data_IF_792089965619
#
_entry.id   IF_792089965619
#
_cell.length_a   1.000
_cell.length_b   1.000
_cell.length_c   1.000
_cell.angle_alpha   90.00
_cell.angle_beta   90.00
_cell.angle_gamma   90.00
#
_symmetry.space_group_name_H-M   'P 1'
#
loop_
_entity.id
_entity.type
_entity.pdbx_description
1 polymer ?
#
# COMPACT_ATOMS: atom_id res chain seq x y z
N UNK A 1 -26.47 8.32 14.32
CA UNK A 1 -25.59 8.99 15.27
C UNK A 1 -26.65 9.75 16.31
N UNK A 2 -26.47 8.71 17.48
CA UNK A 2 -27.09 9.69 18.46
C UNK A 2 -26.49 10.12 19.64
N UNK A 3 -24.67 9.91 19.67
CA UNK A 3 -24.08 10.64 20.97
C UNK A 3 -23.42 11.21 20.28
N UNK A 4 -22.86 11.63 20.81
CA UNK A 4 -20.99 12.88 21.01
C UNK A 4 -20.02 11.88 20.82
N UNK A 5 -19.71 10.41 20.87
CA UNK A 5 -18.82 9.76 20.97
C UNK A 5 -19.17 8.69 19.62
N UNK A 6 -20.55 8.62 19.03
CA UNK A 6 -20.24 7.89 18.02
C UNK A 6 -20.04 9.10 17.07
N UNK A 7 -20.03 10.54 16.57
CA UNK A 7 -19.79 11.42 16.06
C UNK A 7 -18.14 11.51 15.81
N UNK A 8 -17.48 11.39 17.00
CA UNK A 8 -16.43 11.39 17.18
C UNK A 8 -15.52 10.00 16.38
N UNK A 9 -16.16 8.94 16.20
CA UNK A 9 -15.75 7.71 15.88
C UNK A 9 -16.17 7.90 14.34
N UNK A 10 -16.85 8.92 13.56
CA UNK A 10 -16.94 8.93 12.50
C UNK A 10 -15.56 9.58 11.63
N UNK A 11 -14.78 10.04 12.76
CA UNK A 11 -13.27 10.57 11.93
C UNK A 11 -12.14 9.91 12.08
N UNK A 12 -12.56 8.83 11.65
CA UNK A 12 -11.19 7.63 11.54
C UNK A 12 -10.74 7.42 10.16
N UNK A 13 -9.99 6.62 9.92
CA UNK A 13 -9.08 6.18 8.50
C UNK A 13 -10.10 5.54 7.50
N UNK A 14 -11.34 5.46 7.83
CA UNK A 14 -12.40 4.90 6.75
C UNK A 14 -12.53 6.04 6.36
N UNK A 15 -13.25 7.36 6.65
CA UNK A 15 -13.54 8.12 6.30
C UNK A 15 -12.89 8.93 5.64
N UNK A 16 -11.53 9.08 5.95
CA UNK A 16 -10.48 9.89 5.44
C UNK A 16 -9.69 8.85 4.02
N UNK A 17 -9.20 7.73 4.53
CA UNK A 17 -7.91 6.91 3.89
C UNK A 17 -9.28 6.18 2.29
N UNK A 18 -10.41 5.38 3.18
CA UNK A 18 -11.04 4.80 2.13
C UNK A 18 -11.67 5.68 1.40
N UNK A 19 -12.40 7.00 1.96
CA UNK A 19 -12.92 8.00 1.07
C UNK A 19 -12.36 8.26 0.13
N UNK A 20 -10.47 9.06 0.15
CA UNK A 20 -9.94 9.84 -0.56
C UNK A 20 -9.70 8.47 -1.76
N UNK A 21 -9.05 6.94 -0.98
CA UNK A 21 -9.17 5.80 -1.89
C UNK A 21 -10.15 6.09 -2.91
N UNK A 22 -11.26 5.58 -2.75
CA UNK A 22 -12.25 5.55 -3.71
C UNK A 22 -12.73 6.81 -4.65
N UNK A 23 -12.25 8.02 -4.08
CA UNK A 23 -12.58 9.41 -4.91
C UNK A 23 -11.17 9.05 -6.27
N UNK A 24 -10.16 8.85 -5.54
CA UNK A 24 -8.90 8.27 -6.91
C UNK A 24 -9.14 7.66 -7.97
N UNK A 25 -9.36 6.65 -7.38
CA UNK A 25 -10.29 5.53 -8.14
C UNK A 25 -11.34 6.20 -8.89
N UNK A 26 -12.57 6.68 -8.68
CA UNK A 26 -13.24 7.23 -9.54
C UNK A 26 -12.53 8.55 -10.22
N UNK A 27 -11.65 9.17 -9.74
CA UNK A 27 -10.82 9.52 -11.02
C UNK A 27 -9.97 9.29 -12.05
N UNK A 28 -9.60 8.21 -11.34
CA UNK A 28 -8.51 7.19 -12.42
C UNK A 28 -9.77 6.80 -13.77
N UNK A 29 -10.89 6.54 -13.06
CA UNK A 29 -12.03 6.02 -14.30
C UNK A 29 -12.79 6.96 -15.13
N UNK A 30 -12.73 7.95 -14.73
CA UNK A 30 -13.88 9.05 -15.29
C UNK A 30 -12.95 9.86 -16.11
N UNK A 31 -11.44 10.22 -16.02
CA UNK A 31 -10.87 11.43 -16.22
C UNK A 31 -10.99 12.18 -15.49
N UNK A 32 -9.61 13.30 -15.68
CA UNK A 32 -9.17 14.48 -14.93
C UNK A 32 -10.42 15.32 -15.16
N UNK A 33 -10.85 15.61 -16.42
CA UNK A 33 -11.68 16.98 -16.95
C UNK A 33 -13.21 16.52 -16.23
N UNK A 34 -13.46 15.41 -16.40
CA UNK A 34 -14.69 15.02 -16.07
C UNK A 34 -15.06 15.32 -14.71
N UNK A 35 -14.40 14.58 -14.06
CA UNK A 35 -14.10 14.42 -12.79
C UNK A 35 -13.75 16.20 -11.90
N UNK A 36 -12.76 17.11 -12.46
CA UNK A 36 -13.42 18.37 -11.77
C UNK A 36 -14.31 19.59 -12.37
N UNK A 37 -14.93 18.81 -13.21
CA UNK A 37 -16.41 19.35 -13.90
C UNK A 37 -17.32 19.03 -12.99
N UNK A 38 -17.45 17.69 -12.46
CA UNK A 38 -18.56 16.62 -11.87
C UNK A 38 -18.38 17.84 -10.16
N UNK A 39 -17.19 18.03 -9.61
CA UNK A 39 -16.74 18.73 -8.35
C UNK A 39 -17.11 20.21 -8.77
N UNK A 40 -16.89 21.02 -9.47
CA UNK A 40 -17.52 22.36 -9.68
C UNK A 40 -18.99 22.66 -9.81
N UNK A 41 -19.73 21.18 -10.47
CA UNK A 41 -21.05 21.24 -10.39
C UNK A 41 -21.33 20.94 -9.05
N UNK A 42 -21.11 20.20 -8.41
CA UNK A 42 -21.35 19.44 -7.15
C UNK A 42 -21.11 20.85 -5.89
N UNK A 43 -20.50 21.77 -5.93
CA UNK A 43 -19.77 22.84 -5.33
C UNK A 43 -20.77 23.89 -5.33
N UNK A 44 -21.09 24.31 -6.77
CA UNK A 44 -21.98 25.58 -7.29
C UNK A 44 -23.34 25.30 -6.77
N UNK A 45 -23.80 23.86 -6.99
CA UNK A 45 -25.10 23.36 -6.94
C UNK A 45 -25.61 23.24 -5.60
N UNK A 46 -24.82 23.08 -4.46
CA UNK A 46 -24.85 22.77 -3.23
C UNK A 46 -24.18 24.14 -2.41
N UNK A 47 -23.58 25.27 -2.78
CA UNK A 47 -23.09 26.16 -2.48
C UNK A 47 -24.29 26.50 -1.37
N UNK A 48 -23.53 27.22 -0.37
CA UNK A 48 -24.62 27.60 1.50
C UNK A 48 -25.31 26.82 1.82
N UNK A 49 -25.28 25.55 1.14
CA UNK A 49 -26.27 24.39 1.76
C UNK A 49 -25.65 23.21 2.30
N UNK A 50 -26.57 22.36 2.67
CA UNK A 50 -25.96 20.73 2.75
C UNK A 50 -25.86 19.67 2.16
N UNK A 51 -25.46 18.29 1.94
CA UNK A 51 -25.61 17.36 1.10
C UNK A 51 -25.33 16.65 1.83
N UNK A 52 -25.92 15.39 0.91
CA UNK A 52 -25.91 14.10 0.97
C UNK A 52 -25.10 13.17 0.06
N UNK A 53 -24.35 11.89 0.34
CA UNK A 53 -23.38 10.97 -0.46
C UNK A 53 -24.67 11.17 -1.97
N UNK A 54 -25.79 10.36 -1.85
CA UNK A 54 -26.38 10.83 -3.08
C UNK A 54 -26.59 11.64 -4.05
N UNK A 55 -26.02 13.33 -3.36
CA UNK A 55 -26.32 14.15 -4.19
C UNK A 55 -25.22 14.58 -4.88
N UNK A 56 -23.94 14.35 -4.17
CA UNK A 56 -22.67 14.55 -5.02
C UNK A 56 -22.64 13.05 -5.95
N UNK A 57 -22.81 11.45 -6.03
CA UNK A 57 -23.08 10.82 -6.96
C UNK A 57 -23.94 11.29 -7.95
N UNK A 58 -25.28 11.83 -7.56
CA UNK A 58 -25.93 12.40 -8.06
C UNK A 58 -25.14 13.31 -9.39
N UNK A 59 -24.75 14.09 -9.07
CA UNK A 59 -24.00 15.64 -10.07
C UNK A 59 -22.85 14.66 -10.73
N UNK A 60 -22.45 13.54 -10.25
CA UNK A 60 -21.54 12.61 -10.97
C UNK A 60 -22.09 11.98 -12.09
N UNK A 61 -23.54 11.58 -11.88
CA UNK A 61 -23.86 11.04 -13.20
C UNK A 61 -24.66 11.71 -14.23
N UNK A 62 -24.52 13.02 -13.99
CA UNK A 62 -25.19 14.25 -14.75
C UNK A 62 -23.63 14.16 -15.81
N UNK A 63 -22.73 14.20 -15.00
CA UNK A 63 -21.21 14.93 -16.06
C UNK A 63 -20.68 13.87 -16.63
N UNK A 64 -21.14 12.40 -16.26
CA UNK A 64 -19.81 11.28 -16.94
C UNK A 64 -20.83 10.50 -17.71
N UNK A 65 -21.74 10.76 -18.74
CA UNK A 65 -22.79 10.42 -19.44
C UNK A 65 -21.96 9.81 -20.69
N UNK A 66 -20.66 10.05 -20.79
CA UNK A 66 -19.90 9.57 -21.88
C UNK A 66 -18.71 8.50 -21.68
N UNK A 67 -18.69 7.71 -20.36
CA UNK A 67 -18.17 6.68 -19.53
C UNK A 67 -18.84 5.49 -19.54
N UNK A 68 -18.67 4.38 -20.12
CA UNK A 68 -19.17 2.80 -20.06
C UNK A 68 -18.75 2.68 -18.77
N UNK A 69 -19.88 2.19 -18.13
CA UNK A 69 -20.22 1.31 -17.08
C UNK A 69 -19.91 -0.14 -17.28
N UNK A 70 -19.76 -0.75 -16.42
CA UNK A 70 -19.89 -2.85 -16.49
C UNK A 70 -20.66 -3.48 -17.17
N UNK A 71 -21.74 -3.07 -17.45
CA UNK A 71 -22.75 -3.45 -18.57
C UNK A 71 -22.67 -2.77 -20.25
N UNK A 72 -21.90 -2.05 -20.06
CA UNK A 72 -21.74 -1.31 -21.46
C UNK A 72 -22.21 -0.16 -21.80
N UNK A 73 -22.98 -0.09 -20.90
CA UNK A 73 -24.47 1.78 -21.02
C UNK A 73 -23.58 2.63 -19.89
N UNK A 74 -24.08 3.65 -20.00
CA UNK A 74 -23.40 4.97 -19.71
C UNK A 74 -23.33 4.38 -18.19
N UNK A 75 -22.71 4.87 -17.41
CA UNK A 75 -22.01 4.59 -15.95
C UNK A 75 -22.90 5.55 -15.37
N UNK A 76 -23.75 4.10 -14.26
CA UNK A 76 -24.15 4.60 -13.33
C UNK A 76 -23.07 4.96 -11.78
N UNK A 77 -22.68 5.95 -11.57
CA UNK A 77 -21.74 5.84 -10.48
C UNK A 77 -22.26 6.46 -8.70
N UNK A 78 -23.76 6.77 -8.71
CA UNK A 78 -24.58 6.22 -7.74
C UNK A 78 -24.82 5.11 -7.38
N UNK A 79 -24.79 3.68 -8.52
CA UNK A 79 -24.65 2.51 -8.30
C UNK A 79 -23.76 2.08 -7.60
N UNK A 80 -22.80 2.44 -8.43
CA UNK A 80 -20.54 1.91 -8.45
C UNK A 80 -20.57 2.33 -7.11
N UNK A 81 -20.75 3.88 -6.49
CA UNK A 81 -20.19 4.40 -5.65
C UNK A 81 -20.47 3.74 -4.32
N UNK A 82 -22.08 3.67 -3.93
CA UNK A 82 -22.72 2.97 -3.59
C UNK A 82 -21.94 1.15 -2.93
N UNK A 83 -21.77 0.80 -4.28
CA UNK A 83 -20.62 -0.92 -3.64
C UNK A 83 -19.95 -0.33 -2.60
N UNK A 84 -18.80 0.78 -2.68
CA UNK A 84 -17.48 1.11 -2.09
C UNK A 84 -18.18 1.89 -0.90
N UNK A 85 -19.26 2.42 -0.75
CA UNK A 85 -19.41 2.94 0.41
C UNK A 85 -20.40 3.00 1.37
N UNK A 86 -21.35 1.91 0.96
CA UNK A 86 -22.24 1.37 1.99
C UNK A 86 -21.95 -0.23 2.77
N UNK A 87 -21.00 -0.91 2.30
CA UNK A 87 -20.39 -2.42 2.68
C UNK A 87 -19.75 -1.98 2.89
N UNK A 88 -18.40 -2.44 4.52
CA UNK A 88 -17.43 -2.57 5.06
C UNK A 88 -16.31 -3.50 4.07
N UNK A 89 -15.22 -3.18 4.26
CA UNK A 89 -14.02 -3.82 3.26
C UNK A 89 -14.25 -3.29 2.38
N UNK A 90 -13.18 -4.66 1.44
CA UNK A 90 -12.89 -4.07 -0.13
C UNK A 90 -12.17 -5.06 -0.63
N UNK A 91 -12.24 -5.55 -2.08
CA UNK A 91 -12.07 -6.89 -2.60
C UNK A 91 -10.18 -7.30 -2.65
N UNK A 92 -10.59 -8.37 -3.00
CA UNK A 92 -9.29 -9.07 -3.67
C UNK A 92 -9.23 -9.78 -4.54
N UNK A 93 -8.66 -9.21 -5.78
CA UNK A 93 -9.18 -9.79 -6.84
C UNK A 93 -7.69 -11.09 -7.49
N UNK A 94 -8.12 -12.16 -7.46
CA UNK A 94 -7.81 -13.25 -7.69
C UNK A 94 -7.22 -13.73 -9.05
N UNK A 95 -6.47 -13.70 -9.91
CA UNK A 95 -6.06 -14.17 -11.40
C UNK A 95 -5.47 -15.46 -11.27
N UNK A 96 -6.24 -16.55 -12.59
CA UNK A 96 -5.55 -17.70 -12.04
C UNK A 96 -5.71 -18.29 -13.34
N UNK A 97 -4.94 -19.20 -13.81
CA UNK A 97 -4.80 -19.77 -15.22
C UNK A 97 -5.93 -20.73 -15.90
N UNK A 98 -6.62 -20.48 -16.28
CA UNK A 98 -7.79 -21.19 -16.40
C UNK A 98 -7.56 -21.69 -18.04
N UNK A 99 -6.39 -21.46 -19.38
CA UNK A 99 -5.86 -22.53 -19.98
C UNK A 99 -4.55 -21.62 -20.34
N UNK A 100 -3.46 -22.58 -21.31
CA UNK A 100 -2.37 -21.64 -21.85
C UNK A 100 -2.17 -20.32 -22.12
N UNK A 101 -3.48 -19.62 -22.43
CA UNK A 101 -3.19 -17.71 -22.74
C UNK A 101 -4.61 -17.21 -22.15
N UNK A 102 -5.18 -17.98 -21.73
CA UNK A 102 -6.84 -17.36 -20.61
C UNK A 102 -6.42 -17.27 -19.40
N UNK A 103 -6.80 -16.21 -18.72
CA UNK A 103 -6.73 -15.88 -17.15
C UNK A 103 -8.30 -15.92 -16.98
N UNK A 104 -8.38 -16.66 -15.50
CA UNK A 104 -9.94 -16.27 -15.16
C UNK A 104 -9.43 -15.53 -13.99
N UNK A 105 -10.52 -14.14 -13.83
CA UNK A 105 -10.01 -13.21 -12.75
C UNK A 105 -11.62 -13.24 -12.30
N UNK A 106 -11.44 -13.14 -10.71
CA UNK A 106 -12.34 -13.40 -9.75
C UNK A 106 -12.16 -12.08 -8.67
N UNK A 107 -13.27 -11.74 -7.68
CA UNK A 107 -12.96 -11.18 -6.85
C UNK A 107 -13.83 -12.39 -5.44
N UNK A 108 -13.13 -11.85 -4.37
CA UNK A 108 -13.84 -12.10 -3.01
C UNK A 108 -13.44 -10.60 -2.14
N UNK A 109 -14.20 -10.90 -1.15
CA UNK A 109 -13.60 -10.00 0.04
C UNK A 109 -12.10 -9.97 0.60
N UNK A 110 -11.30 -9.14 0.82
CA UNK A 110 -10.16 -9.68 1.71
C UNK A 110 -10.52 -9.71 2.91
N UNK A 111 -10.29 -10.83 3.53
CA UNK A 111 -10.27 -11.06 4.67
C UNK A 111 -8.79 -12.06 5.26
N UNK A 112 -8.37 -11.55 6.17
CA UNK A 112 -7.04 -12.65 6.78
C UNK A 112 -7.53 -13.52 7.23
N UNK A 113 -8.59 -13.24 8.44
CA UNK A 113 -8.94 -14.58 9.26
C UNK A 113 -10.62 -15.03 8.91
N UNK A 114 -10.55 -16.03 7.55
CA UNK A 114 -11.30 -16.06 7.06
C UNK A 114 -13.03 -16.39 8.05
N UNK A 115 -12.50 -16.78 9.35
CA UNK A 115 -13.45 -17.59 10.27
C UNK A 115 -14.50 -16.32 11.12
N UNK A 116 -13.18 -15.35 11.47
CA UNK A 116 -13.49 -13.93 12.55
C UNK A 116 -15.24 -13.81 11.89
N UNK A 117 -15.93 -13.73 12.87
CA UNK A 117 -17.52 -13.36 12.81
C UNK A 117 -17.57 -11.52 12.34
N UNK A 118 -18.56 -11.47 11.74
CA UNK A 118 -18.82 -10.38 11.35
C UNK A 118 -20.17 -9.88 12.01
N UNK A 119 -19.88 -8.35 12.85
CA UNK A 119 -20.69 -8.23 13.59
C UNK A 119 -21.94 -8.26 12.80
N UNK A 120 -23.50 -8.18 13.58
CA UNK A 120 -24.67 -8.46 13.09
C UNK A 120 -25.36 -7.09 12.27
N UNK A 121 -25.06 -6.24 12.29
CA UNK A 121 -25.28 -4.82 11.71
C UNK A 121 -24.99 -5.07 9.92
N UNK A 122 -23.67 -5.98 10.29
CA UNK A 122 -22.75 -6.26 8.98
C UNK A 122 -23.13 -7.32 8.18
N UNK A 123 -23.37 -8.47 8.52
CA UNK A 123 -24.22 -9.88 8.09
C UNK A 123 -24.47 -10.16 6.65
N UNK A 124 -25.59 -8.89 6.68
CA UNK A 124 -26.45 -8.88 5.35
C UNK A 124 -26.02 -7.76 4.40
N UNK A 125 -24.86 -8.00 3.28
CA UNK A 125 -24.58 -6.45 3.10
C UNK A 125 -25.39 -6.49 1.85
N UNK A 126 -26.04 -5.67 1.09
CA UNK A 126 -26.93 -5.12 0.00
C UNK A 126 -26.02 -5.74 -1.03
N UNK A 127 -24.90 -5.71 -1.19
CA UNK A 127 -24.02 -6.24 -2.52
C UNK A 127 -23.29 -7.28 -2.11
N UNK A 128 -23.76 -8.16 -1.12
CA UNK A 128 -23.43 -9.39 -1.02
C UNK A 128 -21.16 -9.44 -0.44
N UNK A 129 -20.45 -8.51 -0.60
CA UNK A 129 -19.90 -8.02 -0.76
C UNK A 129 -19.00 -8.21 -1.68
N UNK A 130 -19.54 -7.59 -2.70
CA UNK A 130 -19.20 -8.31 -4.41
C UNK A 130 -18.99 -6.02 -4.88
N UNK A 131 -18.24 -6.01 -5.90
CA UNK A 131 -18.23 -5.02 -6.10
C UNK A 131 -18.32 -5.04 -8.01
N UNK A 132 -18.58 -4.07 -8.85
CA UNK A 132 -18.05 -3.96 -9.85
C UNK A 132 -16.21 -2.92 -9.72
N UNK A 133 -15.83 -3.85 -10.42
CA UNK A 133 -14.05 -3.65 -10.29
C UNK A 133 -13.89 -3.12 -11.88
N UNK A 134 -13.51 -1.84 -11.43
CA UNK A 134 -12.47 -0.80 -13.26
C UNK A 134 -11.36 -1.90 -12.52
N UNK A 135 -10.58 -2.71 -13.26
CA UNK A 135 -9.55 -3.62 -13.66
C UNK A 135 -8.54 -2.91 -14.59
N UNK A 136 -7.41 -2.10 -14.22
CA UNK A 136 -6.75 -1.86 -14.89
C UNK A 136 -5.34 -3.07 -14.84
N UNK A 137 -4.77 -3.62 -15.90
CA UNK A 137 -4.01 -3.97 -15.61
C UNK A 137 -3.14 -4.16 -17.08
N UNK A 138 -1.49 -4.20 -16.63
CA UNK A 138 -0.49 -4.33 -17.90
C UNK A 138 0.28 -5.69 -18.03
N UNK A 139 0.57 -6.11 -19.05
CA UNK A 139 0.93 -7.25 -19.55
C UNK A 139 2.14 -7.63 -20.06
N UNK A 140 3.05 -8.52 -19.60
CA UNK A 140 4.63 -8.47 -19.82
C UNK A 140 5.32 -7.19 -20.14
N UNK A 141 6.23 -6.69 -21.00
CA UNK A 141 7.31 -5.89 -21.14
C UNK A 141 6.18 -4.66 -21.33
N UNK A 142 5.02 -4.41 -22.11
CA UNK A 142 4.50 -3.76 -22.51
C UNK A 142 4.09 -2.97 -21.65
N UNK A 143 4.68 -0.96 -21.85
CA UNK A 143 4.33 0.03 -20.40
C UNK A 143 2.87 0.45 -21.23
N UNK A 144 1.58 -0.26 -22.31
CA UNK A 144 0.32 0.22 -21.86
C UNK A 144 -0.11 -0.01 -20.86
N UNK A 145 -1.11 0.47 -19.92
CA UNK A 145 -1.77 0.27 -19.12
C UNK A 145 -3.47 0.27 -19.78
N UNK A 146 -3.84 -1.20 -19.64
CA UNK A 146 -5.65 -1.14 -20.68
C UNK A 146 -6.70 -1.24 -19.43
N UNK A 147 -7.44 -0.69 -19.44
CA UNK A 147 -8.28 -0.85 -18.45
C UNK A 147 -9.76 -1.88 -19.07
N UNK A 148 -10.59 -2.57 -18.19
CA UNK A 148 -11.65 -3.36 -18.25
C UNK A 148 -12.34 -3.50 -17.22
N UNK A 149 -13.45 -4.23 -17.36
CA UNK A 149 -14.42 -4.08 -15.96
C UNK A 149 -14.42 -5.68 -15.94
N UNK A 150 -14.46 -6.04 -14.50
CA UNK A 150 -14.89 -7.32 -13.48
C UNK A 150 -15.73 -7.24 -13.04
N UNK A 151 -17.28 -7.54 -13.77
CA UNK A 151 -18.66 -7.66 -12.86
C UNK A 151 -18.59 -8.34 -11.54
N UNK A 152 -19.44 -7.60 -10.66
CA UNK A 152 -19.48 -8.35 -9.67
C UNK A 152 -19.91 -9.35 -9.73
N UNK A 153 -21.35 -9.99 -10.30
CA UNK A 153 -21.84 -11.37 -10.44
C UNK A 153 -20.75 -12.30 -11.67
N UNK A 154 -20.07 -12.43 -12.50
CA UNK A 154 -19.26 -12.64 -13.33
C UNK A 154 -17.97 -12.85 -13.34
N UNK A 155 -17.00 -14.25 -13.55
CA UNK A 155 -15.65 -13.83 -13.96
C UNK A 155 -15.53 -12.74 -15.04
N UNK A 156 -14.23 -12.71 -14.90
CA UNK A 156 -13.96 -12.01 -16.10
C UNK A 156 -12.41 -13.12 -16.88
N UNK A 157 -12.48 -12.89 -18.51
CA UNK A 157 -11.66 -13.95 -18.57
C UNK A 157 -10.79 -12.88 -19.63
N UNK A 158 -9.22 -12.94 -18.66
CA UNK A 158 -8.58 -12.35 -20.13
C UNK A 158 -7.36 -13.13 -20.47
N UNK A 159 -7.62 -12.45 -22.43
CA UNK A 159 -6.28 -12.83 -23.20
C UNK A 159 -4.68 -12.37 -22.65
N UNK A 160 -3.74 -13.13 -22.69
CA UNK A 160 -2.31 -13.17 -22.51
C UNK A 160 -2.05 -13.20 -24.40
N UNK A 161 -0.99 -12.52 -24.94
CA UNK A 161 -0.58 -13.01 -25.67
C UNK A 161 0.34 -14.62 -26.32
N UNK A 162 1.04 -14.33 -24.96
CA UNK A 162 1.96 -15.38 -24.85
C UNK A 162 1.72 -16.31 -23.34
N UNK A 163 1.85 -17.65 -23.02
CA UNK A 163 1.89 -18.30 -22.62
C UNK A 163 2.74 -17.99 -20.93
N UNK A 164 3.86 -16.99 -21.01
CA UNK A 164 5.07 -17.15 -20.60
C UNK A 164 4.76 -15.64 -19.98
N UNK A 165 4.25 -14.77 -20.94
CA UNK A 165 3.67 -13.30 -20.40
C UNK A 165 3.15 -13.01 -18.87
N UNK A 166 3.84 -11.96 -18.00
CA UNK A 166 3.37 -11.76 -16.81
C UNK A 166 2.32 -10.97 -17.24
N UNK A 167 1.33 -10.72 -15.84
CA UNK A 167 0.50 -10.02 -16.05
C UNK A 167 0.38 -9.67 -14.93
N UNK A 168 -0.16 -8.08 -14.35
CA UNK A 168 0.03 -7.47 -12.82
C UNK A 168 -1.67 -6.73 -13.35
N UNK A 169 -2.47 -7.02 -12.57
CA UNK A 169 -3.56 -6.05 -12.18
C UNK A 169 -3.64 -5.33 -11.53
N UNK A 170 -4.22 -4.16 -11.62
CA UNK A 170 -3.99 -3.25 -10.43
C UNK A 170 -2.89 -1.88 -10.95
N UNK A 171 -2.40 -2.24 -12.48
CA UNK A 171 -1.47 -1.31 -12.44
C UNK A 171 -1.54 0.39 -12.16
N UNK A 172 -0.59 1.20 -11.91
CA UNK A 172 -0.40 2.14 -11.20
C UNK A 172 -1.64 2.42 -9.97
N UNK A 173 -1.88 1.35 -9.16
CA UNK A 173 -2.58 1.35 -8.06
C UNK A 173 -4.07 2.04 -8.54
N UNK A 174 -4.64 2.37 -9.54
CA UNK A 174 -5.42 3.08 -9.71
C UNK A 174 -6.73 2.65 -8.96
N UNK A 175 -6.43 1.02 -9.13
CA UNK A 175 -8.26 0.77 -7.91
C UNK A 175 -7.79 0.31 -6.58
N UNK A 176 -8.89 0.81 -6.12
CA UNK A 176 -9.42 0.10 -4.45
C UNK A 176 -9.52 -0.65 -4.09
N UNK A 177 -8.84 -1.91 -4.70
CA UNK A 177 -8.57 -3.11 -4.34
C UNK A 177 -6.99 -4.03 -3.96
N UNK A 178 -6.96 -5.06 -3.58
CA UNK A 178 -5.65 -5.99 -3.52
C UNK A 178 -5.80 -6.94 -4.64
N UNK A 179 -4.92 -7.30 -5.18
CA UNK A 179 -4.26 -8.58 -6.47
C UNK A 179 -4.08 -9.74 -5.59
N UNK A 180 -4.30 -10.74 -6.29
CA UNK A 180 -3.44 -12.02 -6.07
C UNK A 180 -3.66 -12.63 -6.89
N UNK A 181 -2.54 -13.81 -6.83
CA UNK A 181 -2.46 -14.73 -8.38
C UNK A 181 -2.00 -16.09 -8.27
N UNK A 182 -2.30 -17.04 -8.65
CA UNK A 182 -1.86 -18.35 -8.57
C UNK A 182 -0.11 -18.49 -8.30
N UNK A 183 -0.09 -19.27 -7.96
CA UNK A 183 1.85 -19.70 -7.88
C UNK A 183 2.19 -19.26 -9.14
N UNK A 184 1.62 -19.99 -10.05
CA UNK A 184 2.73 -19.26 -11.58
C UNK A 184 2.99 -18.23 -12.42
N UNK A 185 1.52 -17.31 -12.07
CA UNK A 185 1.23 -16.27 -12.17
C UNK A 185 2.31 -14.90 -11.16
N UNK A 186 2.34 -15.36 -9.77
CA UNK A 186 3.75 -15.15 -8.86
C UNK A 186 4.59 -15.19 -9.68
N UNK A 187 5.20 -16.31 -10.44
CA UNK A 187 6.24 -16.74 -10.83
C UNK A 187 6.81 -15.84 -11.73
N UNK A 188 6.03 -15.73 -12.40
CA UNK A 188 6.35 -14.79 -14.19
C UNK A 188 6.09 -13.38 -13.42
N UNK A 189 5.50 -12.57 -12.50
CA UNK A 189 5.67 -11.65 -12.05
C UNK A 189 7.17 -11.42 -10.99
N UNK A 190 7.33 -12.06 -10.63
CA UNK A 190 9.02 -12.48 -9.91
C UNK A 190 9.79 -12.82 -10.61
N UNK A 191 9.81 -13.33 -11.77
CA UNK A 191 11.04 -13.14 -12.54
C UNK A 191 10.70 -11.54 -13.55
N UNK A 192 9.82 -11.58 -13.90
CA UNK A 192 9.90 -9.99 -14.80
C UNK A 192 10.93 -8.68 -13.36
N UNK A 193 10.40 -9.03 -12.51
CA UNK A 193 10.92 -8.13 -11.86
C UNK A 193 12.49 -8.12 -10.71
N UNK A 194 12.89 -9.19 -11.35
CA UNK A 194 14.43 -9.75 -11.11
C UNK A 194 15.14 -9.27 -12.73
N UNK A 195 13.96 -9.65 -14.00
CA UNK A 195 14.82 -9.77 -15.32
C UNK A 195 15.24 -7.70 -15.31
N UNK A 196 13.70 -7.41 -15.66
CA UNK A 196 13.78 -6.06 -15.57
C UNK A 196 12.35 -4.85 -15.07
N UNK A 197 12.46 -4.52 -13.77
CA UNK A 197 11.38 -3.87 -12.71
C UNK A 197 11.14 -2.62 -13.22
N UNK A 198 11.86 -2.15 -14.23
CA UNK A 198 11.85 -0.82 -14.39
C UNK A 198 10.17 -0.59 -15.75
N UNK A 199 10.02 -1.85 -16.35
CA UNK A 199 9.13 -1.94 -17.03
C UNK A 199 7.66 -1.19 -16.01
N UNK A 200 7.64 -1.88 -14.84
CA UNK A 200 6.28 -1.77 -14.49
C UNK A 200 6.78 -0.38 -13.29
N UNK A 201 5.96 0.61 -13.36
CA UNK A 201 6.33 2.08 -12.40
C UNK A 201 6.79 2.03 -11.22
N UNK A 202 7.18 2.67 -10.40
CA UNK A 202 7.30 2.53 -9.06
C UNK A 202 5.71 2.28 -8.63
N UNK A 203 4.56 2.95 -8.86
CA UNK A 203 3.76 2.89 -8.23
C UNK A 203 2.71 1.23 -8.07
N UNK A 204 3.15 0.72 -9.53
CA UNK A 204 3.08 -0.86 -9.76
C UNK A 204 3.66 -1.64 -8.91
N UNK A 205 4.89 -1.73 -9.12
CA UNK A 205 6.17 -2.50 -8.21
C UNK A 205 5.77 -2.01 -6.54
N UNK A 206 5.51 -0.80 -5.97
CA UNK A 206 4.50 -0.58 -4.83
C UNK A 206 3.49 -1.12 -4.24
N UNK A 207 2.39 -1.26 -5.56
CA UNK A 207 1.21 -2.03 -5.08
C UNK A 207 1.52 -3.66 -5.36
N UNK A 208 2.38 -4.56 -6.10
CA UNK A 208 2.75 -5.57 -5.88
C UNK A 208 3.25 -6.56 -5.11
N UNK A 209 3.92 -5.59 -3.96
CA UNK A 209 4.91 -5.78 -2.75
C UNK A 209 3.94 -6.05 -2.31
N UNK A 210 2.97 -4.80 -2.10
CA UNK A 210 1.79 -4.41 -1.04
C UNK A 210 0.89 -5.49 -0.70
N UNK A 211 0.62 -6.13 -1.90
CA UNK A 211 -0.37 -7.13 -2.29
C UNK A 211 0.73 -8.34 -1.69
N UNK A 212 1.47 -8.96 -2.28
CA UNK A 212 1.82 -10.16 -2.14
C UNK A 212 2.25 -10.41 0.00
N UNK A 213 2.50 -9.12 0.46
CA UNK A 213 2.57 -9.67 2.02
C UNK A 213 1.33 -9.65 2.51
N UNK A 214 -0.06 -8.77 1.67
CA UNK A 214 -1.47 -9.28 2.26
C UNK A 214 -2.00 -10.62 2.06
N UNK A 215 -1.30 -11.07 0.42
CA UNK A 215 -1.95 -12.33 -0.14
C UNK A 215 -1.29 -13.41 0.98
N UNK A 216 -0.09 -13.35 1.65
CA UNK A 216 0.57 -14.46 2.31
C UNK A 216 0.00 -14.33 4.08
N UNK A 217 -1.14 -13.10 4.48
CA UNK A 217 -2.00 -13.16 5.27
C UNK A 217 -3.28 -14.40 5.18
N UNK A 218 -3.46 -14.21 4.09
CA UNK A 218 -4.71 -15.17 3.28
C UNK A 218 -4.76 -16.81 3.42
N UNK A 219 -5.41 -17.32 4.05
CA UNK A 219 -5.33 -19.09 4.27
C UNK A 219 -5.33 -19.41 2.80
N UNK A 220 -4.72 -20.25 2.33
CA UNK A 220 -4.52 -20.62 1.43
C UNK A 220 -3.61 -19.88 0.46
N UNK A 221 -3.22 -18.37 1.04
CA UNK A 221 -2.86 -17.56 0.07
C UNK A 221 -0.88 -17.81 -0.75
N UNK A 222 -0.27 -16.82 -0.73
CA UNK A 222 1.25 -16.52 -0.69
C UNK A 222 1.90 -17.01 0.14
N UNK A 223 2.94 -18.37 -0.38
CA UNK A 223 3.49 -18.59 1.12
C UNK A 223 4.71 -17.37 1.02
N UNK A 224 5.19 -17.40 1.97
CA UNK A 224 6.41 -16.34 2.63
C UNK A 224 7.87 -16.56 1.95
N UNK A 225 8.27 -17.80 1.43
CA UNK A 225 9.04 -17.98 0.55
C UNK A 225 9.25 -17.52 -1.13
N UNK A 226 8.05 -17.01 -1.51
CA UNK A 226 7.83 -16.68 -2.62
C UNK A 226 7.74 -15.00 -2.66
N UNK A 227 6.92 -14.46 -1.25
CA UNK A 227 7.36 -13.21 -0.93
C UNK A 227 8.83 -13.19 -0.57
N UNK A 228 9.51 -13.92 -0.15
CA UNK A 228 11.01 -12.90 -0.40
C UNK A 228 11.58 -13.52 -1.39
N UNK A 229 11.33 -14.32 -2.03
CA UNK A 229 11.84 -14.43 -3.69
C UNK A 229 11.86 -13.09 -4.97
N UNK A 230 10.35 -12.97 -4.88
CA UNK A 230 9.80 -11.42 -4.71
C UNK A 230 10.89 -10.49 -4.19
N UNK A 231 11.13 -10.04 -2.98
CA UNK A 231 11.57 -9.17 -2.74
C UNK A 231 13.84 -9.18 -3.26
N UNK A 232 14.16 -10.37 -3.51
CA UNK A 232 15.38 -10.67 -3.98
C UNK A 232 15.97 -9.16 -5.44
N UNK A 233 14.71 -8.36 -5.54
CA UNK A 233 14.82 -7.77 -6.49
C UNK A 233 15.61 -6.69 -6.47
N UNK A 234 14.85 -5.88 -5.18
CA UNK A 234 15.19 -4.73 -4.40
C UNK A 234 16.51 -4.34 -4.48
N UNK A 235 17.41 -5.54 -4.53
CA UNK A 235 19.34 -4.98 -4.48
C UNK A 235 19.12 -4.21 -6.01
N UNK A 236 18.48 -3.73 -6.76
CA UNK A 236 18.15 -3.17 -8.34
C UNK A 236 17.41 -2.13 -7.92
N UNK A 237 16.53 -2.18 -7.06
CA UNK A 237 15.73 -0.64 -7.28
C UNK A 237 16.09 0.26 -6.30
N UNK A 238 15.83 1.62 -6.98
CA UNK A 238 16.51 2.53 -6.74
C UNK A 238 15.28 3.50 -5.93
N UNK A 239 13.98 3.10 -6.55
CA UNK A 239 12.59 4.23 -6.21
C UNK A 239 12.45 4.46 -4.80
N UNK A 240 12.25 5.45 -4.11
CA UNK A 240 11.46 5.11 -2.81
C UNK A 240 10.38 4.51 -2.46
N UNK A 241 9.37 4.56 -3.59
CA UNK A 241 7.95 3.98 -3.12
C UNK A 241 8.01 1.90 -3.29
N UNK A 242 8.52 1.99 -3.96
CA UNK A 242 9.01 0.21 -3.11
C UNK A 242 9.76 -0.11 -2.02
N UNK A 243 10.60 1.04 -2.04
CA UNK A 243 11.27 0.46 -0.65
C UNK A 243 11.06 0.69 0.65
N UNK A 244 10.07 1.78 0.80
CA UNK A 244 9.40 2.13 2.27
C UNK A 244 8.08 1.00 2.21
N UNK A 245 7.75 0.24 0.80
CA UNK A 245 6.57 -0.82 1.11
C UNK A 245 7.44 -2.17 1.75
N UNK A 246 8.42 -2.32 1.22
CA UNK A 246 9.38 -3.62 1.74
C UNK A 246 9.89 -3.11 2.80
N UNK A 247 10.23 -2.42 3.19
CA UNK A 247 10.25 -1.98 4.56
C UNK A 247 9.39 -2.28 5.66
N UNK A 248 7.74 -1.43 5.09
CA UNK A 248 6.97 -1.77 5.49
C UNK A 248 6.64 -3.51 6.52
N UNK A 249 6.53 -3.92 5.17
CA UNK A 249 6.20 -5.62 4.86
C UNK A 249 6.97 -6.14 6.12
N UNK A 250 8.56 -5.92 6.08
CA UNK A 250 9.11 -6.23 7.23
C UNK A 250 9.41 -5.99 8.59
N UNK A 251 8.70 -4.88 8.75
CA UNK A 251 8.09 -4.52 9.87
C UNK A 251 6.87 -5.48 10.70
N UNK A 252 6.22 -5.35 9.87
CA UNK A 252 4.69 -5.93 9.62
C UNK A 252 5.11 -7.34 9.84
N UNK A 253 6.47 -8.11 9.20
CA UNK A 253 6.57 -9.65 9.93
C UNK A 253 7.41 -9.38 11.29
N UNK A 254 7.80 -8.54 11.64
CA UNK A 254 8.79 -8.15 13.07
C UNK A 254 7.68 -8.26 14.38
N UNK A 255 6.66 -7.61 14.21
CA UNK A 255 5.66 -7.50 14.79
C UNK A 255 4.80 -8.54 15.19
N UNK A 256 4.73 -9.65 14.50
CA UNK A 256 4.62 -11.22 15.09
C UNK A 256 5.65 -12.01 15.78
N UNK A 257 7.01 -11.47 15.52
CA UNK A 257 8.32 -12.12 16.88
C UNK A 257 8.46 -11.28 17.65
N UNK A 258 7.75 -10.25 17.72
CA UNK A 258 7.85 -9.06 18.99
C UNK A 258 9.31 -9.17 19.47
N UNK A 259 9.86 -9.75 21.03
CA UNK A 259 11.20 -9.62 21.53
C UNK A 259 12.16 -10.78 20.97
N UNK A 260 11.26 -11.72 20.32
CA UNK A 260 12.36 -12.68 19.77
C UNK A 260 13.69 -12.94 19.73
N UNK A 261 14.61 -13.32 19.53
CA UNK A 261 15.98 -13.32 19.42
C UNK A 261 15.95 -12.65 18.09
N UNK A 262 15.59 -13.86 17.45
CA UNK A 262 15.58 -14.05 15.88
C UNK A 262 14.71 -12.66 15.03
N UNK A 263 14.16 -11.31 15.86
CA UNK A 263 13.96 -10.40 15.42
C UNK A 263 15.05 -9.40 15.45
N UNK A 264 16.37 -9.56 15.98
CA UNK A 264 17.64 -8.94 16.57
C UNK A 264 17.99 -8.76 14.95
N UNK A 265 18.16 -9.61 14.38
CA UNK A 265 19.34 -9.76 13.35
C UNK A 265 18.17 -9.61 12.19
N UNK A 266 16.87 -9.37 12.17
CA UNK A 266 15.95 -8.95 11.03
C UNK A 266 16.09 -7.50 10.90
N UNK A 267 15.99 -7.21 12.16
CA UNK A 267 15.70 -5.15 12.82
C UNK A 267 17.35 -4.62 11.98
N UNK A 268 18.51 -5.46 12.38
CA UNK A 268 19.70 -5.12 11.64
C UNK A 268 19.38 -5.28 10.20
N UNK A 269 19.19 -6.00 9.55
CA UNK A 269 19.01 -6.02 7.99
C UNK A 269 17.96 -4.65 7.73
N UNK A 270 17.26 -5.16 8.01
CA UNK A 270 15.97 -3.70 7.43
C UNK A 270 16.73 -2.62 7.46
N UNK A 271 17.89 -2.49 8.67
CA UNK A 271 18.46 -0.50 8.89
C UNK A 271 19.40 -0.88 7.98
N UNK A 272 20.24 -1.91 7.77
CA UNK A 272 21.05 -1.87 6.54
C UNK A 272 21.06 -1.55 5.59
N UNK A 273 19.67 -2.16 4.84
CA UNK A 273 19.13 -1.99 3.91
C UNK A 273 18.53 -0.76 3.12
N UNK A 274 18.08 0.29 4.65
CA UNK A 274 17.50 1.67 4.39
C UNK A 274 18.34 2.20 4.29
N UNK A 275 19.59 2.49 5.09
CA UNK A 275 20.97 2.83 4.96
C UNK A 275 21.86 2.67 3.56
N UNK A 276 21.32 1.65 2.55
CA UNK A 276 21.84 1.87 1.34
C UNK A 276 21.67 2.94 0.54
N UNK A 277 20.20 3.39 0.83
CA UNK A 277 19.39 4.56 -0.22
C UNK A 277 19.66 5.56 -0.23
N UNK A 278 21.37 5.96 0.54
CA UNK A 278 22.15 7.03 0.54
C UNK A 278 22.95 7.64 -0.66
N UNK A 279 23.18 9.08 -0.75
CA UNK A 279 24.57 9.25 -1.56
C UNK A 279 25.66 9.26 -0.71
N UNK A 280 26.42 8.17 -1.19
CA UNK A 280 27.80 7.78 -0.47
C UNK A 280 28.48 9.20 -0.14
N UNK A 281 28.33 10.34 -0.30
CA UNK A 281 28.73 11.90 0.22
C UNK A 281 27.85 12.12 1.13
N UNK A 282 26.90 11.98 1.67
CA UNK A 282 26.03 12.35 2.37
C UNK A 282 26.08 11.26 3.62
N UNK A 283 26.23 9.85 3.14
CA UNK A 283 26.62 8.91 4.19
C UNK A 283 27.82 9.19 4.88
N UNK A 284 28.92 9.94 4.29
CA UNK A 284 30.72 10.16 5.22
C UNK A 284 29.56 11.20 6.16
N UNK A 285 28.88 12.21 5.48
CA UNK A 285 28.69 13.10 6.75
C UNK A 285 27.81 13.03 7.54
N UNK A 286 26.96 11.73 7.88
CA UNK A 286 26.47 11.54 8.91
C UNK A 286 26.77 10.74 9.55
N UNK A 287 27.98 10.11 9.03
CA UNK A 287 28.59 9.18 10.16
C UNK A 287 29.81 9.88 11.01
N UNK A 288 30.28 10.92 10.28
CA UNK A 288 31.23 11.98 11.28
C UNK A 288 30.40 12.53 12.25
N UNK A 289 29.00 12.91 11.37
CA UNK A 289 28.04 13.64 12.64
C UNK A 289 27.88 12.65 14.12
N UNK A 290 27.59 11.40 13.65
CA UNK A 290 27.07 10.29 14.37
C UNK A 290 28.21 9.88 15.69
N UNK A 291 29.46 9.90 14.87
CA UNK A 291 30.54 9.52 15.66
C UNK A 291 30.92 10.60 17.24
N UNK A 292 31.20 11.78 16.63
CA UNK A 292 31.19 13.27 17.21
C UNK A 292 29.97 13.72 17.98
N UNK A 293 28.77 13.77 17.52
CA UNK A 293 27.79 13.72 18.43
C UNK A 293 26.98 12.87 19.48
N UNK A 294 27.05 11.66 19.24
CA UNK A 294 26.55 10.61 19.98
C UNK A 294 27.30 9.36 20.68
N UNK A 295 28.50 8.95 19.66
CA UNK A 295 29.73 8.08 20.46
C UNK A 295 30.55 8.74 21.43
N UNK A 296 31.21 9.92 20.94
CA UNK A 296 32.22 10.83 21.60
C UNK A 296 31.39 11.63 22.75
N UNK A 297 30.12 12.16 22.67
CA UNK A 297 29.59 13.40 23.64
C UNK A 297 28.59 12.57 24.80
N UNK A 298 28.07 11.61 24.10
CA UNK A 298 26.87 10.82 25.13
C UNK A 298 27.77 9.74 25.93
N UNK A 299 27.97 9.62 26.94
CA UNK A 299 28.85 8.69 28.21
C UNK A 299 27.09 7.63 28.32
N UNK A 300 27.90 6.19 28.86
CA UNK A 300 26.65 5.02 29.09
C UNK A 300 25.77 5.72 30.16
N UNK A 301 24.64 5.47 29.82
CA UNK A 301 23.75 6.06 31.26
C UNK A 301 23.28 7.59 31.38
N UNK A 302 24.01 8.41 30.20
CA UNK A 302 23.18 9.02 29.59
C UNK A 302 22.09 9.73 28.79
N UNK A 303 20.81 10.31 29.48
CA UNK A 303 19.58 10.57 28.40
C UNK A 303 20.34 11.24 26.85
N UNK A 304 19.79 10.89 25.78
CA UNK A 304 19.90 11.15 24.73
C UNK A 304 19.71 12.92 24.48
N UNK A 305 19.01 13.07 25.16
CA UNK A 305 18.37 14.86 24.98
C UNK A 305 19.09 15.57 25.71
N UNK A 306 20.29 15.15 26.44
CA UNK A 306 20.89 16.27 27.42
C UNK A 306 22.35 15.95 26.54
N UNK A 307 22.62 15.30 26.31
CA UNK A 307 24.03 14.79 25.36
C UNK A 307 24.27 14.76 23.75
N UNK A 308 22.96 14.95 23.18
CA UNK A 308 22.97 14.79 21.50
C UNK A 308 22.95 16.12 20.96
N UNK A 309 23.59 16.29 20.36
CA UNK A 309 23.34 18.02 19.65
C UNK A 309 22.89 17.84 18.03
N UNK A 310 23.13 16.34 17.35
CA UNK A 310 22.05 16.16 16.57
C UNK A 310 20.82 17.67 15.93
N UNK A 311 20.37 17.95 14.90
CA UNK A 311 19.59 18.57 14.69
C UNK A 311 18.41 17.89 14.40
N UNK A 312 17.03 17.86 15.00
CA UNK A 312 16.32 17.11 14.71
C UNK A 312 15.90 16.45 13.13
N UNK A 313 15.58 17.24 11.94
CA UNK A 313 15.69 16.64 10.93
C UNK A 313 16.59 15.67 10.39
N UNK A 314 18.26 15.90 10.83
CA UNK A 314 19.16 15.17 10.64
C UNK A 314 19.79 13.58 10.95
N UNK A 315 18.62 13.40 12.21
CA UNK A 315 18.65 12.26 13.43
C UNK A 315 18.52 11.25 12.65
N UNK A 316 17.09 11.00 12.41
CA UNK A 316 17.05 9.69 11.67
C UNK A 316 17.96 8.80 10.68
N UNK A 317 18.56 10.19 9.70
CA UNK A 317 20.13 9.58 8.93
C UNK A 317 21.26 9.15 9.72
N UNK A 318 21.32 10.18 10.61
CA UNK A 318 22.56 10.40 11.74
C UNK A 318 22.91 8.99 12.09
N UNK A 319 21.83 8.22 13.10
CA UNK A 319 21.59 7.12 13.60
C UNK A 319 21.47 6.42 12.76
N UNK A 320 21.17 6.02 11.43
CA UNK A 320 20.75 5.14 10.77
C UNK A 320 22.31 4.71 10.34
N UNK A 321 23.30 5.77 9.47
CA UNK A 321 24.35 5.56 8.94
C UNK A 321 25.45 5.17 10.09
N UNK A 322 25.34 5.78 11.09
CA UNK A 322 26.02 5.41 12.42
C UNK A 322 25.94 4.21 12.85
N UNK A 323 25.08 3.26 13.64
CA UNK A 323 24.97 2.03 13.64
C UNK A 323 25.15 0.94 12.60
N UNK A 324 24.71 0.98 11.24
CA UNK A 324 25.27 0.32 10.34
C UNK A 324 26.80 0.08 10.15
N UNK A 325 28.07 1.19 10.30
CA UNK A 325 29.28 1.07 10.50
C UNK A 325 29.68 1.02 11.93
N UNK A 326 29.19 1.24 12.81
CA UNK A 326 29.58 1.11 14.25
C UNK A 326 29.23 -0.18 15.02
N UNK A 327 28.80 -1.22 14.02
CA UNK A 327 28.63 -2.30 14.15
C UNK A 327 27.09 -2.33 15.76
N UNK A 328 28.09 -3.36 16.15
CA UNK A 328 27.02 -4.16 17.50
C UNK A 328 27.41 -3.71 18.65
N UNK A 329 28.20 -2.55 18.87
CA UNK A 329 28.28 -1.43 19.88
C UNK A 329 27.22 0.00 19.76
N UNK A 330 27.70 0.12 18.19
CA UNK A 330 26.89 1.33 17.99
C UNK A 330 25.08 0.96 18.00
N UNK A 331 24.94 -0.12 17.27
CA UNK A 331 23.09 -0.49 17.70
C UNK A 331 23.46 -0.69 19.34
N UNK A 332 23.83 -1.97 20.10
CA UNK A 332 23.34 -1.85 21.68
C UNK A 332 23.20 -0.24 22.20
N UNK A 333 23.89 0.37 21.90
CA UNK A 333 24.09 1.86 22.34
C UNK A 333 23.17 2.67 22.21
N UNK A 334 22.66 2.61 20.64
CA UNK A 334 21.26 3.52 20.28
C UNK A 334 19.89 2.16 20.67
N UNK A 335 19.99 0.81 21.07
CA UNK A 335 18.98 0.96 21.51
C UNK A 335 18.78 0.95 22.91
N UNK A 336 19.75 0.91 23.76
CA UNK A 336 19.41 1.38 24.64
C UNK A 336 19.01 2.33 25.44
N UNK A 337 19.16 3.63 24.47
CA UNK A 337 18.99 5.20 24.60
C UNK A 337 16.90 4.84 23.86
N UNK A 338 16.77 3.61 23.08
CA UNK A 338 15.42 3.73 22.75
C UNK A 338 14.59 3.09 23.72
N UNK A 339 15.43 1.80 24.27
CA UNK A 339 14.63 1.62 25.66
C UNK A 339 13.83 2.20 26.50
N UNK A 340 14.77 3.05 26.98
CA UNK A 340 14.42 4.04 28.36
C UNK A 340 12.74 4.78 27.71
N UNK A 341 12.56 5.59 26.31
CA UNK A 341 11.26 5.67 25.61
C UNK A 341 10.55 5.22 25.57
N UNK A 342 9.04 4.72 26.28
CA UNK A 342 8.12 3.95 25.74
C UNK A 342 7.89 3.78 23.95
N UNK A 343 8.29 2.45 23.54
CA UNK A 343 7.89 1.79 22.20
C UNK A 343 7.39 3.00 20.98
N UNK A 344 6.63 4.14 21.32
CA UNK A 344 5.59 4.55 20.17
C UNK A 344 6.31 5.74 19.52
N UNK A 345 7.19 6.07 19.36
CA UNK A 345 8.03 7.93 19.44
C UNK A 345 8.80 7.38 18.48
N UNK A 346 10.33 6.62 18.34
CA UNK A 346 11.09 6.21 17.57
C UNK A 346 11.15 4.96 16.26
N UNK A 347 9.91 4.48 16.27
CA UNK A 347 9.90 3.97 15.22
C UNK A 347 9.38 4.64 14.10
N UNK A 348 8.51 5.66 14.35
CA UNK A 348 8.49 6.99 13.33
C UNK A 348 10.00 7.78 13.50
N UNK A 349 10.87 7.53 14.31
CA UNK A 349 12.18 8.46 13.74
C UNK A 349 13.08 7.81 12.75
N UNK A 350 13.05 5.68 12.77
CA UNK A 350 13.67 5.31 12.03
C UNK A 350 12.89 5.12 10.47
N UNK A 351 11.29 5.14 10.46
CA UNK A 351 10.75 5.11 9.13
C UNK A 351 10.04 7.06 8.96
N UNK A 352 10.06 7.55 9.55
CA UNK A 352 10.00 9.02 8.95
C UNK A 352 10.95 9.96 8.13
N UNK A 353 10.88 9.41 6.62
CA UNK A 353 11.69 9.50 5.87
C UNK A 353 10.54 10.56 5.47
N UNK A 354 8.96 10.49 5.22
CA UNK A 354 8.12 10.92 4.96
C UNK A 354 6.54 10.68 5.84
N UNK A 355 6.75 12.37 7.10
CA UNK A 355 5.19 12.68 7.15
C UNK A 355 5.57 14.53 7.59
N UNK A 356 5.13 15.04 6.57
CA UNK A 356 4.99 16.69 6.42
C UNK A 356 5.46 17.43 6.72
N UNK A 357 5.48 18.57 5.49
CA UNK A 357 5.90 20.33 5.48
C UNK A 357 7.35 20.66 5.44
#
# INVERSE_FOLDING_TARGET
MSSVTEVYEAFDAITYSKGASVLTMMHALIGEENFKRAVTQYLKKFSYENAKASDLWGVFDEAVKDVKGPDGNPMKTTEFAYQWTTQMGYPVVTVEAFNATSLKVTQNRYKPNKDALEPEKYRHPKYGFKWDIPLWYQEGENKEIKQTWLSRDKPLYLHVSTSDASIVVNADRHGFYRQNYDVNAWRKIIRQLKDNHEVYSPRTRNAIISDAFAAALLDGGLKYEAVFELLEYAKNEEEYLPWDEIISGFYSILEFFGNEPESKWAKKAVIDAYCRLGSKDCIGKYKELFVKEVMEKCKDGEEASKCVSVAAPLRSRVYCYGVKEGGDEAFDKVIWYIHWRNMEVILSFLAAGVATT
#
